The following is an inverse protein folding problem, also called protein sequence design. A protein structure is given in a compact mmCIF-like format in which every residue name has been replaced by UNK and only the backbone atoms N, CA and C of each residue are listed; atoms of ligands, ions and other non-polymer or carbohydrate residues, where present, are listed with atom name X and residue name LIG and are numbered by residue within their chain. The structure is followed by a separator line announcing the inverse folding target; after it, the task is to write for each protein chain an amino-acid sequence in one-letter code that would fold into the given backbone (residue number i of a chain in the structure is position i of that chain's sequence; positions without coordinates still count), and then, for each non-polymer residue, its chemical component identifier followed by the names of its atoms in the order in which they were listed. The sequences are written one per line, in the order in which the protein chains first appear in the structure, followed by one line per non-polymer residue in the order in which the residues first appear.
data_IF_105268561025
#
_entry.id   IF_105268561025
#
_cell.length_a   1.000
_cell.length_b   1.000
_cell.length_c   1.000
_cell.angle_alpha   90.00
_cell.angle_beta   90.00
_cell.angle_gamma   90.00
#
_symmetry.space_group_name_H-M   'P 1'
#
loop_
_entity.id
_entity.type
_entity.pdbx_description
1 polymer ?
#
# COMPACT_ATOMS: atom_id res chain seq x y z
N UNK A 1 2.94 29.22 -20.56
CA UNK A 1 2.41 28.02 -20.55
C UNK A 1 2.58 26.81 -20.17
N UNK A 2 3.36 25.92 -19.13
CA UNK A 2 3.44 24.93 -19.16
C UNK A 2 2.16 24.05 -18.49
N UNK A 3 2.01 23.16 -19.23
CA UNK A 3 0.66 22.19 -19.13
C UNK A 3 0.85 21.24 -18.33
N UNK A 4 0.59 21.86 -16.91
CA UNK A 4 0.44 21.04 -15.66
C UNK A 4 -0.20 19.31 -16.15
N UNK A 5 0.34 18.25 -16.28
CA UNK A 5 -0.37 17.27 -16.56
C UNK A 5 -0.52 16.83 -14.92
N UNK A 6 -1.99 17.11 -14.65
CA UNK A 6 -2.17 16.95 -13.56
C UNK A 6 -2.67 15.11 -13.45
N UNK A 7 -2.19 14.60 -12.84
CA UNK A 7 -2.12 13.28 -12.09
C UNK A 7 -3.49 13.12 -11.74
N UNK A 8 -4.76 13.00 -11.73
CA UNK A 8 -6.02 12.47 -11.25
C UNK A 8 -5.74 10.91 -10.33
N UNK A 9 -6.66 10.63 -9.85
CA UNK A 9 -6.50 9.40 -9.15
C UNK A 9 -7.13 8.29 -10.05
N UNK A 10 -7.71 8.94 -11.13
CA UNK A 10 -7.93 7.66 -11.79
C UNK A 10 -6.83 7.45 -13.36
N UNK A 11 -6.36 8.69 -13.27
CA UNK A 11 -5.32 8.80 -14.08
C UNK A 11 -3.83 7.72 -13.43
N UNK A 12 -3.70 8.05 -12.01
CA UNK A 12 -2.91 6.95 -11.35
C UNK A 12 -3.54 5.44 -11.31
N UNK A 13 -4.89 5.47 -11.14
CA UNK A 13 -5.50 4.09 -11.23
C UNK A 13 -5.00 3.14 -12.56
N UNK A 14 -5.69 4.23 -13.73
CA UNK A 14 -5.26 3.52 -15.10
C UNK A 14 -3.84 3.65 -15.91
N UNK A 15 -2.91 4.77 -15.32
CA UNK A 15 -1.62 4.47 -15.60
C UNK A 15 -0.91 3.36 -15.10
N UNK A 16 -1.39 2.80 -13.23
CA UNK A 16 -0.63 2.28 -12.91
C UNK A 16 -0.75 0.75 -13.09
N UNK A 17 -2.60 0.25 -13.53
CA UNK A 17 -2.93 -0.59 -14.06
C UNK A 17 -2.36 -1.03 -15.30
N UNK A 18 -2.49 -0.03 -16.30
CA UNK A 18 -1.76 -0.11 -17.72
C UNK A 18 0.32 -1.21 -17.83
N UNK A 19 1.00 -0.19 -16.73
CA UNK A 19 2.15 -1.15 -16.51
C UNK A 19 2.24 -2.26 -15.96
N UNK A 20 1.30 -3.28 -15.62
CA UNK A 20 1.20 -4.75 -15.75
C UNK A 20 0.59 -5.02 -14.43
N UNK A 21 -0.69 -5.24 -14.05
CA UNK A 21 -1.16 -6.30 -13.17
C UNK A 21 -1.08 -6.52 -11.91
N UNK A 22 -0.77 -5.07 -11.47
CA UNK A 22 -0.16 -4.66 -9.94
C UNK A 22 -0.94 -4.99 -8.98
N UNK A 23 -0.57 -5.24 -8.03
CA UNK A 23 -1.71 -5.33 -6.49
C UNK A 23 -2.10 -3.62 -6.10
N UNK A 24 -3.17 -3.45 -5.84
CA UNK A 24 -3.88 -1.77 -5.75
C UNK A 24 -5.12 -2.34 -4.38
N UNK A 25 -3.94 -1.60 -3.23
CA UNK A 25 -4.76 -1.60 -2.12
C UNK A 25 -5.54 -0.66 -1.83
N UNK A 26 -7.19 0.03 -1.84
CA UNK A 26 -7.95 1.46 -1.33
C UNK A 26 -8.10 0.99 -0.15
N UNK A 27 -7.61 2.04 0.52
CA UNK A 27 -8.16 2.28 1.87
C UNK A 27 -7.97 3.43 2.42
N UNK A 28 -9.20 3.99 3.38
CA UNK A 28 -9.19 5.07 4.12
C UNK A 28 -8.24 5.57 5.12
N UNK A 29 -7.01 6.73 4.59
CA UNK A 29 -6.08 7.12 5.84
C UNK A 29 -6.96 8.38 6.24
N UNK A 30 -7.98 8.74 6.36
CA UNK A 30 -7.98 9.89 7.21
C UNK A 30 -9.40 9.78 7.95
N UNK A 31 -10.19 8.67 7.44
CA UNK A 31 -11.30 8.81 8.47
C UNK A 31 -11.76 8.14 9.81
N UNK A 32 -12.46 8.24 10.64
CA UNK A 32 -12.65 7.50 11.98
C UNK A 32 -13.12 6.15 12.10
N UNK A 33 -13.43 5.38 10.99
CA UNK A 33 -13.81 4.10 10.86
C UNK A 33 -13.07 2.88 10.81
N UNK A 34 -13.61 1.88 11.39
CA UNK A 34 -12.43 0.52 11.29
C UNK A 34 -11.71 0.87 9.69
N UNK A 35 -10.53 0.07 10.05
CA UNK A 35 -9.48 -0.01 8.29
C UNK A 35 -10.19 -1.16 7.09
N UNK A 36 -10.81 -0.35 6.45
CA UNK A 36 -11.22 -0.86 5.53
C UNK A 36 -10.69 -0.79 4.16
N UNK A 37 -10.68 -2.25 3.29
CA UNK A 37 -9.48 -2.29 2.30
C UNK A 37 -9.91 -3.41 1.41
N UNK A 38 -9.86 -2.36 -0.06
CA UNK A 38 -10.46 -3.47 -1.48
C UNK A 38 -9.56 -3.48 -1.78
N UNK A 39 -9.37 -4.51 -2.82
CA UNK A 39 -8.86 -4.18 -4.16
C UNK A 39 -9.35 -3.21 -5.28
N UNK A 40 -8.75 -1.93 -5.37
CA UNK A 40 -8.93 -1.54 -6.43
C UNK A 40 -8.99 -1.43 -7.43
N UNK A 41 -9.87 -2.10 -8.32
CA UNK A 41 -9.91 -2.15 -9.80
C UNK A 41 -10.32 -0.32 -10.63
N UNK A 42 -9.49 -0.25 -11.41
CA UNK A 42 -10.31 1.01 -12.47
C UNK A 42 -11.26 0.81 -12.98
N UNK A 43 -11.69 -0.39 -13.04
CA UNK A 43 -13.41 -0.22 -13.53
C UNK A 43 -14.27 0.00 -13.00
N UNK A 44 -13.76 -0.69 -11.46
CA UNK A 44 -14.87 -0.06 -10.48
C UNK A 44 -14.62 1.22 -9.75
N UNK A 45 -14.27 2.19 -10.32
CA UNK A 45 -14.13 3.77 -9.97
C UNK A 45 -15.58 3.95 -9.57
N UNK A 46 -15.47 4.39 -8.14
CA UNK A 46 -16.92 5.26 -7.63
C UNK A 46 -17.67 3.83 -7.04
N UNK A 47 -17.34 2.51 -6.93
CA UNK A 47 -17.77 1.37 -5.87
C UNK A 47 -17.11 1.25 -4.02
N UNK A 48 -16.23 2.09 -4.70
CA UNK A 48 -15.42 2.56 -2.94
C UNK A 48 -14.80 3.75 -2.45
N UNK A 49 -14.94 4.21 -1.35
CA UNK A 49 -14.49 5.78 -0.98
C UNK A 49 -13.55 6.10 -0.29
N UNK A 50 -12.75 5.37 -1.29
CA UNK A 50 -11.29 5.53 -0.57
C UNK A 50 -10.20 6.84 -0.98
N UNK A 51 -9.64 7.25 0.17
CA UNK A 51 -9.07 8.61 0.20
C UNK A 51 -7.63 8.37 0.01
N UNK A 52 -7.21 6.95 0.09
CA UNK A 52 -5.36 6.67 -0.20
C UNK A 52 -5.55 4.91 -1.17
N UNK A 53 -4.10 5.06 -1.51
CA UNK A 53 -3.61 3.82 -2.27
C UNK A 53 -2.88 3.16 -1.59
N UNK A 54 -2.37 2.11 -1.84
CA UNK A 54 -1.01 1.62 -1.33
C UNK A 54 -1.06 0.31 -2.74
N UNK A 55 -0.02 0.90 -3.86
CA UNK A 55 0.24 -0.03 -4.73
C UNK A 55 1.13 -0.79 -5.01
N UNK A 56 1.74 -1.94 -5.68
CA UNK A 56 2.28 -2.69 -5.80
C UNK A 56 2.54 -3.95 -6.90
N UNK A 57 3.62 -2.70 -8.10
CA UNK A 57 3.83 -2.88 -9.26
C UNK A 57 4.56 -4.30 -9.50
N UNK A 58 4.49 -4.82 -10.90
CA UNK A 58 5.39 -5.89 -11.21
C UNK A 58 6.42 -5.66 -11.30
N UNK A 59 7.23 -4.40 -11.44
CA UNK A 59 8.82 -4.44 -11.57
C UNK A 59 9.00 -4.19 -9.90
N UNK A 60 8.18 -4.45 -8.96
CA UNK A 60 9.06 -4.90 -6.99
C UNK A 60 8.76 -3.23 -6.66
N UNK A 61 8.25 -1.74 -7.34
CA UNK A 61 7.79 -0.69 -7.10
C UNK A 61 6.57 -0.62 -6.62
N UNK A 62 6.39 -0.23 -4.90
CA UNK A 62 5.70 0.79 -4.35
C UNK A 62 4.80 1.48 -4.29
N UNK A 63 3.83 2.37 -4.44
CA UNK A 63 3.69 3.33 -4.12
C UNK A 63 2.57 4.12 -3.42
N UNK A 64 2.20 4.70 -2.88
CA UNK A 64 1.56 5.25 -2.04
C UNK A 64 0.72 6.64 -2.31
N UNK A 65 -1.09 6.52 -2.64
CA UNK A 65 -1.25 7.65 -3.25
C UNK A 65 -1.55 8.23 -1.88
N UNK A 66 -1.26 9.49 -1.28
CA UNK A 66 -1.55 10.24 -0.39
C UNK A 66 -2.37 11.67 -0.35
N UNK A 67 -3.46 11.68 0.32
CA UNK A 67 -3.93 13.11 0.21
C UNK A 67 -3.49 14.37 1.10
N UNK A 68 -2.72 14.31 1.69
CA UNK A 68 -1.82 14.83 2.61
C UNK A 68 -0.45 15.83 2.09
N UNK A 69 -1.06 16.60 2.23
CA UNK A 69 0.09 18.20 1.66
C UNK A 69 1.35 17.65 2.74
N UNK A 70 2.32 17.93 1.72
CA UNK A 70 3.89 17.83 2.16
C UNK A 70 4.15 19.02 2.01
N UNK A 71 4.42 19.85 3.18
CA UNK A 71 5.24 21.03 3.03
C UNK A 71 6.50 21.49 3.85
N UNK A 72 7.47 19.77 4.06
CA UNK A 72 8.64 19.85 4.60
C UNK A 72 8.12 19.18 6.13
N UNK A 73 7.41 18.75 6.38
CA UNK A 73 7.18 17.68 7.66
C UNK A 73 7.52 16.10 7.35
N UNK A 74 7.79 16.11 5.96
CA UNK A 74 8.61 14.67 5.81
C UNK A 74 7.63 13.62 5.14
N UNK A 75 6.57 13.44 5.44
CA UNK A 75 5.61 12.37 4.72
C UNK A 75 6.13 11.16 3.78
N UNK A 76 6.79 12.20 2.70
CA UNK A 76 7.47 11.24 1.78
C UNK A 76 8.73 10.64 2.24
N UNK A 77 8.95 10.53 3.56
CA UNK A 77 9.84 10.07 4.30
C UNK A 77 9.41 8.61 5.00
N UNK A 78 9.01 9.56 5.92
CA UNK A 78 8.02 8.59 7.42
C UNK A 78 6.68 7.56 6.98
N UNK A 79 6.17 7.69 5.58
CA UNK A 79 4.83 6.77 4.55
C UNK A 79 5.54 6.01 4.68
N UNK A 80 6.51 5.84 3.30
CA UNK A 80 7.63 5.07 3.11
C UNK A 80 7.98 3.71 3.67
N UNK A 81 8.21 4.19 4.91
CA UNK A 81 9.15 3.51 5.73
C UNK A 81 7.62 2.43 6.59
N UNK A 82 6.52 3.70 7.37
CA UNK A 82 5.71 3.15 8.14
C UNK A 82 4.92 1.97 6.87
N UNK A 83 4.92 1.73 5.79
CA UNK A 83 4.41 0.81 5.03
C UNK A 83 5.28 0.06 4.91
N UNK A 84 6.49 0.09 4.70
CA UNK A 84 7.56 -0.91 4.12
C UNK A 84 7.78 -1.98 5.38
N UNK A 85 7.84 -1.31 6.71
CA UNK A 85 7.91 -2.06 7.79
C UNK A 85 6.97 -3.35 7.94
N UNK A 86 5.81 -2.56 7.72
CA UNK A 86 4.27 -3.84 7.32
C UNK A 86 5.01 -4.88 6.39
N UNK A 87 5.14 -4.27 5.01
CA UNK A 87 5.57 -4.94 4.29
C UNK A 87 6.47 -5.92 4.22
N UNK A 88 7.27 -5.79 4.82
CA UNK A 88 8.95 -5.92 4.89
C UNK A 88 9.84 -5.89 3.47
N UNK A 89 9.48 -4.51 3.25
CA UNK A 89 9.89 -3.89 2.05
C UNK A 89 11.06 -3.38 2.10
N UNK A 90 11.64 -3.09 0.87
CA UNK A 90 13.21 -2.10 0.97
C UNK A 90 12.31 -0.59 0.61
N UNK A 91 12.47 -0.05 2.22
CA UNK A 91 11.42 1.36 1.65
C UNK A 91 12.32 2.79 0.32
N UNK A 92 13.10 2.56 0.02
CA UNK A 92 14.15 2.96 -0.96
C UNK A 92 13.24 2.57 -2.35
N UNK A 93 11.85 1.78 -2.20
CA UNK A 93 11.29 1.39 -3.51
C UNK A 93 10.12 1.44 -2.80
N UNK A 94 9.57 2.27 -2.14
CA UNK A 94 8.31 3.14 -1.57
C UNK A 94 8.19 4.24 -1.98
N UNK A 95 7.44 4.87 -2.48
CA UNK A 95 7.16 5.97 -3.44
C UNK A 95 6.21 6.89 -3.10
N UNK A 96 5.96 8.20 -2.56
CA UNK A 96 4.85 9.11 -2.28
C UNK A 96 4.07 9.59 -3.68
N UNK A 97 3.45 9.47 -3.65
CA UNK A 97 2.71 10.10 -4.93
C UNK A 97 1.36 11.09 -4.27
N UNK A 98 1.47 12.34 -4.33
CA UNK A 98 0.54 13.34 -3.76
C UNK A 98 -0.22 13.33 -4.76
N UNK A 99 -1.78 13.39 -3.76
CA UNK A 99 -2.64 13.42 -4.53
C UNK A 99 -3.06 15.41 -5.21
N UNK A 100 -3.91 15.67 -6.11
CA UNK A 100 -3.91 16.68 -6.04
C UNK A 100 -5.15 17.76 -5.34
N UNK A 101 -5.22 18.61 -5.20
CA UNK A 101 -6.57 19.38 -4.31
C UNK A 101 -7.90 18.76 -4.91
N UNK A 102 -8.84 17.84 -4.04
CA UNK A 102 -10.00 17.91 -4.15
C UNK A 102 -10.88 17.85 -2.97
N UNK A 103 -11.84 18.64 -2.57
CA UNK A 103 -12.18 19.54 -1.53
C UNK A 103 -13.43 18.66 -1.17
N UNK A 104 -14.16 17.47 -2.28
CA UNK A 104 -15.15 17.03 -2.67
C UNK A 104 -14.94 15.44 -2.07
N UNK A 105 -13.52 14.85 -2.86
CA UNK A 105 -13.35 13.64 -2.27
C UNK A 105 -12.61 13.49 -0.97
N UNK A 106 -11.62 14.67 -0.95
CA UNK A 106 -11.10 14.53 0.25
C UNK A 106 -11.55 15.30 1.68
N UNK A 107 -12.02 14.84 2.61
CA UNK A 107 -12.18 15.80 3.85
C UNK A 107 -11.61 16.18 4.44
N UNK A 108 -10.00 16.10 4.29
CA UNK A 108 -9.44 16.28 5.26
C UNK A 108 -7.83 16.62 4.12
N UNK A 109 -7.68 17.46 3.40
CA UNK A 109 -6.54 17.79 2.69
C UNK A 109 -5.48 18.83 3.35
N UNK A 110 -5.53 18.58 4.52
CA UNK A 110 -4.41 20.03 5.23
C UNK A 110 -3.28 19.37 5.88
N UNK A 111 -2.32 20.53 5.89
CA UNK A 111 -0.82 20.04 6.55
C UNK A 111 -1.38 20.74 8.14
N UNK A 112 -1.06 20.60 9.18
CA UNK A 112 -1.23 21.39 10.19
C UNK A 112 -1.66 20.64 11.57
N UNK A 113 -1.78 21.32 12.39
CA UNK A 113 -1.70 20.62 13.93
C UNK A 113 -0.95 19.27 13.86
N UNK A 114 0.10 19.07 13.59
CA UNK A 114 0.73 17.80 13.66
C UNK A 114 0.08 15.88 13.64
N UNK A 115 -0.95 16.44 12.98
CA UNK A 115 -2.23 15.39 12.87
C UNK A 115 -1.44 14.15 11.54
N UNK A 116 -0.51 14.69 10.51
CA UNK A 116 -0.32 13.68 9.49
C UNK A 116 0.09 12.90 9.90
N UNK A 117 1.04 12.53 10.59
CA UNK A 117 1.60 10.71 11.34
C UNK A 117 0.43 10.54 12.21
N UNK A 118 0.12 10.60 13.07
CA UNK A 118 -0.78 10.28 14.10
C UNK A 118 -1.93 9.65 13.48
N UNK A 119 -2.46 10.24 12.48
CA UNK A 119 -3.55 9.58 11.91
C UNK A 119 -3.52 8.60 10.94
N UNK A 120 -2.52 8.88 10.12
CA UNK A 120 -1.92 8.00 9.10
C UNK A 120 -1.65 6.28 9.97
N UNK A 121 -0.95 6.44 10.64
CA UNK A 121 -0.08 5.55 11.36
C UNK A 121 -0.46 4.37 11.23
N UNK A 122 -1.59 3.75 11.91
CA UNK A 122 -2.14 2.70 12.35
C UNK A 122 -2.69 2.50 10.87
N UNK A 123 -3.10 2.99 9.87
CA UNK A 123 -3.44 3.05 8.36
C UNK A 123 -2.43 2.63 7.20
N UNK A 124 -1.48 3.38 7.42
CA UNK A 124 -0.16 2.92 6.82
C UNK A 124 0.35 1.01 7.31
N UNK A 125 0.10 1.34 8.56
CA UNK A 125 0.83 -0.18 9.00
C UNK A 125 0.41 -1.48 8.44
N UNK A 126 -1.60 -1.20 8.70
CA UNK A 126 -2.47 -1.92 8.28
C UNK A 126 -2.44 -2.29 6.77
N UNK A 127 -2.05 -1.31 6.05
CA UNK A 127 -2.64 -1.43 4.46
C UNK A 127 -0.93 -2.14 4.12
N UNK A 128 0.40 -1.69 4.55
CA UNK A 128 1.47 -2.68 4.58
C UNK A 128 1.15 -4.17 5.16
N UNK A 129 0.54 -4.24 6.19
CA UNK A 129 0.02 -6.03 6.72
C UNK A 129 -0.89 -6.31 5.73
N UNK A 130 -2.17 -5.65 5.14
CA UNK A 130 -2.39 -6.60 4.59
C UNK A 130 -2.25 -7.21 3.35
N UNK A 131 -1.51 -5.92 2.35
CA UNK A 131 -0.74 -6.08 0.96
C UNK A 131 0.29 -7.12 1.21
N UNK A 132 0.87 -7.57 1.85
CA UNK A 132 1.79 -8.52 2.22
C UNK A 132 0.96 -10.01 2.68
N UNK A 133 0.16 -9.98 3.75
CA UNK A 133 -0.71 -11.01 4.03
C UNK A 133 -1.33 -11.82 2.11
N UNK A 134 -1.83 -10.91 1.73
CA UNK A 134 -2.72 -10.85 0.36
C UNK A 134 -1.57 -11.59 -0.80
N UNK A 135 -0.15 -10.98 -0.86
CA UNK A 135 0.78 -11.38 -1.58
C UNK A 135 1.34 -13.03 -0.91
N UNK A 136 1.63 -13.45 0.37
CA UNK A 136 1.59 -14.81 1.11
C UNK A 136 0.44 -15.44 0.77
N UNK A 137 -0.73 -15.12 0.67
CA UNK A 137 -1.78 -16.14 0.48
C UNK A 137 -1.88 -16.60 -1.03
N UNK A 138 -1.30 -15.45 -1.95
CA UNK A 138 -1.04 -15.71 -3.45
C UNK A 138 0.06 -16.86 -3.56
N UNK A 139 1.25 -16.60 -3.17
CA UNK A 139 2.42 -17.55 -3.37
C UNK A 139 1.78 -18.83 -2.82
N UNK A 140 1.03 -18.70 -1.46
CA UNK A 140 0.41 -20.27 -0.93
C UNK A 140 -0.29 -20.67 -2.09
N UNK A 141 -1.19 -19.98 -2.45
CA UNK A 141 -2.52 -20.74 -3.38
C UNK A 141 -1.34 -21.18 -5.22
N UNK A 142 -0.22 -20.55 -5.11
CA UNK A 142 0.16 -21.15 -6.44
C UNK A 142 1.61 -22.58 -6.09
N UNK A 143 1.44 -22.58 -4.88
CA UNK A 143 2.56 -23.22 -4.62
C UNK A 143 1.90 -24.37 -3.80
N UNK A 144 0.45 -24.42 -3.75
CA UNK A 144 -0.11 -25.56 -2.87
C UNK A 144 0.41 -25.75 -1.47
N UNK A 145 0.46 -24.73 -0.77
CA UNK A 145 1.50 -24.85 0.34
C UNK A 145 0.33 -23.91 1.77
N UNK A 146 0.31 -24.30 3.04
CA UNK A 146 -0.28 -23.48 4.44
C UNK A 146 0.65 -22.00 4.16
N UNK A 147 -0.03 -20.94 4.21
CA UNK A 147 0.46 -19.31 4.15
C UNK A 147 1.45 -19.22 5.52
N UNK A 148 0.90 -19.46 6.46
CA UNK A 148 1.53 -19.76 7.59
C UNK A 148 2.82 -20.58 7.95
N UNK A 149 3.42 -21.57 6.65
CA UNK A 149 4.86 -22.14 6.48
C UNK A 149 5.40 -20.93 5.75
N UNK A 150 4.85 -19.48 5.15
CA UNK A 150 5.52 -18.98 4.56
C UNK A 150 5.99 -17.68 5.39
N UNK A 151 7.33 -17.26 4.90
CA UNK A 151 8.00 -16.36 4.94
C UNK A 151 8.09 -14.95 4.30
N UNK A 152 8.43 -14.18 4.92
CA UNK A 152 8.57 -12.66 3.92
C UNK A 152 9.91 -11.86 4.15
N UNK A 153 10.57 -11.60 3.13
CA UNK A 153 11.86 -11.11 3.00
C UNK A 153 12.25 -10.29 2.27
N UNK A 154 12.51 -8.40 2.33
CA UNK A 154 12.96 -7.66 1.40
C UNK A 154 11.86 -7.86 0.10
N UNK A 155 10.84 -7.49 0.21
CA UNK A 155 9.59 -7.59 -0.93
C UNK A 155 10.15 -9.26 -1.74
N UNK A 156 9.92 -10.34 -1.23
CA UNK A 156 10.18 -11.69 -1.50
C UNK A 156 8.98 -12.45 -0.39
N UNK A 157 8.68 -13.07 -0.76
CA UNK A 157 8.20 -14.53 -0.44
C UNK A 157 8.53 -15.37 -0.47
N UNK A 158 9.26 -16.05 0.53
CA UNK A 158 10.16 -17.47 1.02
C UNK A 158 8.92 -18.79 1.83
N UNK A 159 9.40 -19.62 1.10
CA UNK A 159 9.01 -21.10 1.50
C UNK A 159 10.23 -21.60 2.30
N UNK A 160 10.20 -22.64 3.12
CA UNK A 160 11.09 -23.69 3.72
C UNK A 160 12.00 -24.36 2.96
N UNK A 161 11.17 -24.86 1.92
CA UNK A 161 11.43 -26.04 0.42
C UNK A 161 12.40 -25.63 -0.48
N UNK A 162 12.65 -23.99 -0.17
CA UNK A 162 13.11 -23.13 -1.32
C UNK A 162 12.57 -22.65 -2.23
N UNK A 163 11.52 -22.95 -2.13
CA UNK A 163 10.52 -21.75 -3.57
C UNK A 163 10.64 -20.42 -2.56
N UNK A 164 10.70 -19.25 -3.69
CA UNK A 164 10.83 -18.04 -3.42
C UNK A 164 10.00 -17.41 -4.93
N UNK A 165 9.29 -16.57 -4.54
CA UNK A 165 8.75 -15.49 -5.20
C UNK A 165 9.10 -13.61 -4.98
N UNK A 166 8.90 -12.90 -6.01
CA UNK A 166 9.43 -11.57 -5.83
C UNK A 166 7.82 -11.27 -5.72
N UNK A 167 7.08 -9.84 -4.37
CA UNK A 167 5.52 -9.46 -4.83
C UNK A 167 5.48 -8.94 -6.27
N UNK A 168 6.21 -7.98 -6.98
CA UNK A 168 6.30 -8.32 -8.69
C UNK A 168 5.68 -9.44 -8.94
N UNK A 169 5.90 -10.56 -8.89
CA UNK A 169 5.48 -11.46 -9.45
C UNK A 169 3.94 -12.38 -9.13
N UNK A 170 3.90 -11.42 -8.22
CA UNK A 170 2.68 -12.20 -7.24
C UNK A 170 1.61 -11.35 -7.30
N UNK A 171 1.60 -10.01 -7.56
CA UNK A 171 1.06 -9.06 -7.65
C UNK A 171 -0.37 -8.89 -7.84
N UNK A 172 0.01 -9.86 -9.52
CA UNK A 172 -1.55 -10.19 -10.18
C UNK A 172 -2.06 -10.80 -9.74
N UNK A 173 -1.94 -12.12 -8.66
CA UNK A 173 -2.58 -13.02 -8.11
C UNK A 173 -3.18 -12.77 -7.06
N UNK A 174 -2.41 -11.99 -6.06
CA UNK A 174 -2.93 -10.86 -5.00
C UNK A 174 -3.91 -10.55 -5.22
N UNK A 175 -4.07 -9.31 -6.21
CA UNK A 175 -5.07 -8.36 -6.53
C UNK A 175 -6.76 -9.02 -7.14
N UNK A 176 -6.41 -10.93 -7.05
CA UNK A 176 -7.86 -11.61 -8.02
C UNK A 176 -8.41 -11.89 -5.44
N UNK A 177 -7.68 -11.24 -4.79
CA UNK A 177 -8.10 -12.02 -3.51
C UNK A 177 -9.03 -10.56 -3.03
N UNK A 178 -9.78 -11.49 -2.08
CA UNK A 178 -10.36 -10.47 -1.27
C UNK A 178 -9.48 -10.13 0.30
N UNK A 179 -9.53 -8.92 0.47
CA UNK A 179 -8.21 -8.39 1.56
C UNK A 179 -8.64 -8.79 2.48
N UNK A 180 -8.12 -10.02 3.35
CA UNK A 180 -8.37 -10.33 4.90
C UNK A 180 -8.46 -9.19 5.92
N UNK A 181 -9.94 -9.09 6.71
CA UNK A 181 -10.53 -8.16 7.55
C UNK A 181 -9.68 -7.53 8.91
N UNK A 182 -8.79 -9.21 9.06
CA UNK A 182 -8.15 -8.67 10.64
C UNK A 182 -6.39 -9.48 10.36
N UNK A 183 -5.89 -8.55 10.37
CA UNK A 183 -4.17 -8.82 9.57
C UNK A 183 -3.49 -8.13 11.33
N UNK A 184 -2.58 -8.77 12.08
CA UNK A 184 -1.98 -8.41 13.01
C UNK A 184 -0.65 -7.77 12.59
N UNK A 185 -0.88 -6.99 13.10
CA UNK A 185 0.60 -5.91 13.16
C UNK A 185 1.41 -6.64 13.70
N UNK A 186 3.03 -6.27 13.25
CA UNK A 186 4.34 -6.16 14.04
C UNK A 186 4.40 -5.81 15.36
N UNK A 187 4.71 -6.52 16.42
CA UNK A 187 5.01 -6.07 17.59
C UNK A 187 6.35 -4.89 17.18
N UNK A 188 6.36 -3.60 18.45
CA UNK A 188 7.26 -2.76 18.11
C UNK A 188 8.97 -3.53 18.12
N UNK A 189 9.24 -4.23 18.63
CA UNK A 189 10.51 -5.42 18.44
C UNK A 189 11.38 -6.09 17.67
N UNK A 190 10.31 -6.07 16.67
CA UNK A 190 10.04 -7.29 15.26
C UNK A 190 10.39 -5.70 14.15
N UNK A 191 10.33 -4.41 14.72
CA UNK A 191 10.77 -3.29 13.51
C UNK A 191 12.44 -3.49 13.20
N UNK A 192 11.91 -3.51 11.71
CA UNK A 192 13.58 -3.03 11.27
C UNK A 192 14.24 -1.72 10.08
N UNK A 193 12.96 -0.96 10.82
CA UNK A 193 13.44 0.33 9.37
C UNK A 193 12.65 1.29 10.61
N UNK A 194 11.87 1.28 11.08
CA UNK A 194 11.41 2.50 12.38
C UNK A 194 12.25 2.40 13.53
N UNK A 195 13.16 3.27 13.98
CA UNK A 195 13.68 3.23 15.01
C UNK A 195 15.24 2.87 15.03
N UNK A 196 15.47 2.35 13.76
CA UNK A 196 17.23 1.73 13.46
C UNK A 196 17.57 3.14 13.65
#
# INVERSE_FOLDING_TARGET
MQSSSTYSRRDFLKNSALIGGGLFLGFDLMGSGKFNAAVANPALEGAFDFNAYLSINSDGTATIFSPNPEVGQGIKTSFPMTVAEELDFDWAKVKVVQAPLDTVKFERQVAGGSQSTPHSWKRLRQAGATARRMLMEAAAKRWNVDVNTLTTDKGVVKHSNGKQATYGELAAEAAKLTPPTDVPLKDRKDFKIIGT
#
